data_IF_225269622024
#
_entry.id   IF_225269622024
#
_cell.length_a   1.000
_cell.length_b   1.000
_cell.length_c   1.000
_cell.angle_alpha   90.00
_cell.angle_beta   90.00
_cell.angle_gamma   90.00
#
_symmetry.space_group_name_H-M   'P 1'
#
loop_
_entity.id
_entity.type
_entity.pdbx_description
1 polymer ?
#
# COMPACT_ATOMS: atom_id res chain seq x y z
N UNK A 1 75.57 38.93 25.70
CA UNK A 1 74.25 38.98 25.72
C UNK A 1 73.62 37.62 25.23
N UNK A 2 72.90 36.59 25.71
CA UNK A 2 72.22 35.29 24.77
C UNK A 2 70.81 35.58 25.61
N UNK A 3 70.29 35.63 24.15
CA UNK A 3 69.01 35.56 23.44
C UNK A 3 68.79 34.13 24.12
N UNK A 4 67.84 33.57 24.50
CA UNK A 4 67.01 32.37 24.68
C UNK A 4 65.52 32.47 23.63
N UNK A 5 65.95 31.79 22.57
CA UNK A 5 64.27 32.03 21.70
C UNK A 5 63.21 30.38 22.13
N UNK A 6 62.70 31.00 22.97
CA UNK A 6 61.55 29.68 23.23
C UNK A 6 60.44 29.44 22.33
N UNK A 7 60.34 28.22 21.87
CA UNK A 7 59.88 27.34 21.01
C UNK A 7 58.60 27.08 21.61
N UNK A 8 57.57 27.24 21.16
CA UNK A 8 56.34 26.87 21.56
C UNK A 8 55.85 25.94 20.77
N UNK A 9 55.74 24.87 21.12
CA UNK A 9 55.14 23.43 20.02
C UNK A 9 53.87 23.89 20.12
N UNK A 10 52.70 23.68 19.60
CA UNK A 10 51.91 23.34 19.44
C UNK A 10 51.41 22.27 19.16
N UNK A 11 50.62 21.21 20.16
CA UNK A 11 50.61 19.58 19.82
C UNK A 11 48.88 19.98 19.56
N UNK A 12 48.84 20.06 18.09
CA UNK A 12 47.00 19.84 17.01
C UNK A 12 47.18 18.27 17.81
N UNK A 13 46.24 17.98 18.98
CA UNK A 13 45.51 16.61 19.01
C UNK A 13 44.45 16.58 18.06
N UNK A 14 44.71 15.87 16.78
CA UNK A 14 43.96 15.18 15.76
C UNK A 14 43.03 14.52 16.43
N UNK A 15 41.80 14.55 16.65
CA UNK A 15 40.48 13.45 16.79
C UNK A 15 40.50 12.41 15.82
N UNK A 16 41.06 11.07 15.76
CA UNK A 16 40.77 10.66 14.45
C UNK A 16 40.31 9.52 15.27
N UNK A 17 39.41 9.60 16.16
CA UNK A 17 38.91 8.04 17.30
C UNK A 17 37.28 7.90 16.70
N UNK A 18 36.88 8.88 15.78
CA UNK A 18 34.93 8.56 15.70
C UNK A 18 34.92 7.96 14.58
N UNK A 19 35.70 8.56 13.19
CA UNK A 19 35.51 8.52 11.80
C UNK A 19 34.94 6.80 11.34
N UNK A 20 36.09 6.05 12.06
CA UNK A 20 36.01 3.88 11.98
C UNK A 20 34.76 3.62 12.42
N UNK A 21 34.56 4.15 13.79
CA UNK A 21 33.32 3.88 14.54
C UNK A 21 31.56 3.73 13.43
N UNK A 22 31.92 4.87 12.96
CA UNK A 22 30.49 5.46 12.04
C UNK A 22 30.70 4.44 10.59
N UNK A 23 31.48 4.22 10.20
CA UNK A 23 31.76 3.04 8.84
C UNK A 23 31.43 1.60 9.16
N UNK A 24 31.11 1.43 10.93
CA UNK A 24 31.21 -0.06 10.87
C UNK A 24 29.43 0.06 11.31
N UNK A 25 28.84 0.82 11.00
CA UNK A 25 27.27 1.02 11.58
C UNK A 25 26.59 0.36 10.29
N UNK A 26 26.09 -0.89 10.06
CA UNK A 26 25.20 -1.42 9.03
C UNK A 26 24.12 -0.40 8.78
N UNK A 27 24.32 0.15 8.32
CA UNK A 27 22.86 1.26 8.26
C UNK A 27 21.46 0.71 7.46
N UNK A 28 22.08 -0.60 6.90
CA UNK A 28 20.74 -1.50 6.28
C UNK A 28 19.37 -1.40 7.08
N UNK A 29 20.08 -1.28 8.37
CA UNK A 29 18.81 -1.68 9.09
C UNK A 29 18.13 -0.26 9.99
N UNK A 30 18.41 1.03 9.56
CA UNK A 30 18.63 2.21 10.30
C UNK A 30 17.74 3.06 8.95
N UNK A 31 16.48 3.67 9.26
CA UNK A 31 15.84 4.72 8.61
C UNK A 31 16.74 5.62 8.27
N UNK A 32 17.02 5.90 7.02
CA UNK A 32 17.45 7.16 6.47
C UNK A 32 16.84 8.52 6.68
N UNK A 33 15.44 8.50 6.84
CA UNK A 33 14.24 9.11 7.08
C UNK A 33 12.98 8.86 8.24
N UNK A 34 12.73 9.39 8.97
CA UNK A 34 11.25 9.26 10.13
C UNK A 34 10.45 10.72 9.70
N UNK A 35 8.94 10.23 9.70
CA UNK A 35 8.62 11.59 9.24
C UNK A 35 7.09 10.62 10.18
N UNK A 36 6.76 11.83 11.27
CA UNK A 36 5.76 11.51 11.96
C UNK A 36 4.30 12.18 11.65
N UNK A 37 3.62 11.40 11.42
CA UNK A 37 2.41 12.39 11.24
C UNK A 37 2.30 13.01 9.48
N UNK A 38 2.79 11.71 9.24
CA UNK A 38 2.69 11.83 7.50
C UNK A 38 1.69 12.35 6.66
N UNK A 39 1.58 13.52 6.16
CA UNK A 39 -0.08 13.75 5.28
C UNK A 39 0.91 14.60 3.64
N UNK A 40 -0.06 13.23 3.30
CA UNK A 40 0.67 13.44 1.28
C UNK A 40 -0.59 13.80 0.25
N UNK A 41 -0.20 14.89 -0.27
CA UNK A 41 -1.45 15.16 -1.34
C UNK A 41 -0.58 14.93 -3.12
N UNK A 42 -1.40 13.99 -3.42
CA UNK A 42 -0.95 14.12 -4.77
C UNK A 42 -1.74 14.12 -5.91
N UNK A 43 -1.74 15.31 -6.59
CA UNK A 43 -2.49 16.45 -7.99
C UNK A 43 -1.74 15.99 -9.14
N UNK A 44 -3.09 16.03 -9.78
CA UNK A 44 -3.02 15.63 -11.00
C UNK A 44 -3.62 16.83 -12.11
N UNK A 45 -3.13 17.70 -12.68
CA UNK A 45 -3.83 18.36 -13.93
C UNK A 45 -4.48 19.83 -12.84
N UNK A 46 -4.25 19.73 -11.77
CA UNK A 46 -4.59 20.77 -10.41
C UNK A 46 -5.64 20.49 -10.06
N UNK A 47 -6.24 18.94 -9.98
CA UNK A 47 -7.33 18.27 -9.09
C UNK A 47 -6.61 17.33 -8.46
N UNK A 48 -7.32 17.29 -7.48
CA UNK A 48 -6.96 15.96 -6.45
C UNK A 48 -6.74 14.75 -6.79
N UNK A 49 -5.56 13.84 -6.85
CA UNK A 49 -6.07 12.77 -7.46
C UNK A 49 -5.47 11.44 -6.18
N UNK A 50 -4.97 12.14 -5.28
CA UNK A 50 -4.62 10.75 -4.02
C UNK A 50 -4.44 12.00 -2.60
N UNK A 51 -4.77 11.51 -1.63
CA UNK A 51 -4.35 11.96 -0.14
C UNK A 51 -3.70 10.50 0.55
N UNK A 52 -2.66 10.78 1.50
CA UNK A 52 -2.47 9.51 2.31
C UNK A 52 -1.76 9.94 3.29
N UNK A 53 -2.73 9.43 4.55
CA UNK A 53 -2.54 9.72 5.96
C UNK A 53 -1.59 8.78 6.66
N UNK A 54 -0.51 8.88 7.21
CA UNK A 54 -0.06 8.12 8.07
C UNK A 54 0.75 8.34 9.77
N UNK A 55 0.34 7.62 10.60
CA UNK A 55 0.91 8.12 12.10
C UNK A 55 2.72 8.16 11.79
N UNK A 56 2.99 7.18 11.09
CA UNK A 56 4.42 7.19 11.17
C UNK A 56 5.04 6.76 9.63
N UNK A 57 5.90 7.11 9.15
CA UNK A 57 6.57 6.85 8.03
C UNK A 57 8.50 6.41 8.28
N UNK A 58 8.67 5.78 7.37
CA UNK A 58 10.48 5.19 8.03
C UNK A 58 10.92 4.92 6.16
N UNK A 59 11.83 5.51 6.18
CA UNK A 59 12.23 5.33 5.00
C UNK A 59 14.09 4.90 4.77
N UNK A 60 13.76 3.51 4.24
CA UNK A 60 15.17 3.03 3.97
C UNK A 60 15.62 3.14 2.82
N UNK A 61 16.79 3.00 2.51
CA UNK A 61 18.03 3.24 1.16
C UNK A 61 18.87 3.11 0.83
N UNK A 62 19.18 1.89 0.11
CA UNK A 62 20.69 1.36 -0.09
C UNK A 62 20.98 1.25 -1.12
N UNK A 63 21.68 0.57 -1.91
CA UNK A 63 22.74 0.64 -3.11
C UNK A 63 21.57 -0.08 -4.19
N UNK A 64 20.51 -0.78 -3.52
CA UNK A 64 20.23 -1.57 -4.72
C UNK A 64 18.46 -1.26 -4.97
N UNK A 65 18.13 -0.67 -3.85
CA UNK A 65 16.49 -0.60 -3.65
C UNK A 65 16.11 0.73 -2.56
N UNK A 66 15.08 1.30 -2.61
CA UNK A 66 14.41 2.19 -1.66
C UNK A 66 13.47 1.49 -1.10
N UNK A 67 12.83 1.58 0.06
CA UNK A 67 11.34 1.36 0.49
C UNK A 67 10.97 2.30 1.46
N UNK A 68 10.11 2.46 1.88
CA UNK A 68 8.85 3.16 2.30
C UNK A 68 8.32 2.02 3.64
N UNK A 69 8.72 2.20 4.89
CA UNK A 69 7.26 1.07 5.58
C UNK A 69 6.83 2.62 6.49
N UNK A 70 5.29 1.67 6.63
CA UNK A 70 4.21 3.19 7.42
C UNK A 70 3.79 1.41 8.58
N UNK A 71 4.72 1.56 9.85
CA UNK A 71 4.12 0.36 10.90
C UNK A 71 2.80 0.72 11.94
N UNK A 72 2.55 1.79 11.42
CA UNK A 72 1.42 1.88 12.80
C UNK A 72 -0.33 2.22 12.03
N UNK A 73 -0.10 2.05 10.55
CA UNK A 73 -1.16 2.02 9.44
C UNK A 73 -0.73 3.12 8.23
N UNK A 74 -1.63 3.01 7.35
CA UNK A 74 -2.07 3.80 6.28
C UNK A 74 -3.52 3.78 5.87
N UNK A 75 -3.78 5.12 5.45
CA UNK A 75 -4.78 5.80 5.14
C UNK A 75 -4.94 6.19 3.64
N UNK A 76 -5.52 5.65 2.83
CA UNK A 76 -5.57 6.53 1.25
C UNK A 76 -6.92 6.43 1.11
N UNK A 77 -6.50 8.11 0.08
CA UNK A 77 -8.29 8.22 0.03
C UNK A 77 -7.98 9.04 -1.39
N UNK A 78 -8.54 7.96 -2.63
CA UNK A 78 -8.15 7.74 -3.98
C UNK A 78 -9.43 8.95 -4.57
N UNK A 79 -9.17 9.68 -5.46
CA UNK A 79 -10.45 10.95 -6.07
C UNK A 79 -10.46 10.69 -7.45
N UNK A 80 -11.85 10.91 -8.01
CA UNK A 80 -12.08 10.84 -9.34
C UNK A 80 -11.46 12.03 -10.57
N UNK A 81 -11.58 12.12 -11.38
CA UNK A 81 -11.26 12.92 -12.42
C UNK A 81 -12.01 14.14 -12.11
N UNK A 82 -12.72 14.21 -11.26
CA UNK A 82 -13.96 14.73 -11.48
C UNK A 82 -13.65 15.74 -9.54
N UNK A 83 -12.47 15.08 -8.66
CA UNK A 83 -12.35 15.69 -7.55
C UNK A 83 -12.96 14.95 -6.05
N UNK A 84 -13.95 14.09 -6.85
CA UNK A 84 -14.80 13.40 -6.11
C UNK A 84 -13.87 11.91 -5.03
N UNK A 85 -14.07 12.24 -3.95
CA UNK A 85 -13.85 10.52 -3.11
C UNK A 85 -14.44 9.31 -3.81
N UNK A 86 -13.82 8.37 -4.75
CA UNK A 86 -14.18 7.49 -4.92
C UNK A 86 -13.29 6.55 -3.97
N UNK A 87 -12.55 6.37 -3.78
CA UNK A 87 -11.72 4.97 -2.98
C UNK A 87 -11.34 5.32 -1.27
N UNK A 88 -11.27 4.60 -1.09
CA UNK A 88 -10.71 4.45 0.52
C UNK A 88 -10.14 3.59 0.83
N UNK A 89 -8.85 3.20 1.49
CA UNK A 89 -8.03 2.21 1.99
C UNK A 89 -7.59 2.41 3.39
N UNK A 90 -7.83 1.30 4.24
CA UNK A 90 -7.31 1.25 5.11
C UNK A 90 -6.09 0.05 5.72
N UNK A 91 -5.36 0.07 6.52
CA UNK A 91 -4.21 -1.22 6.97
C UNK A 91 -3.53 -0.59 7.83
N UNK A 92 -3.24 -2.22 8.84
CA UNK A 92 -2.83 -1.48 10.07
C UNK A 92 -1.22 -1.43 9.34
N UNK A 93 -0.89 -2.16 8.29
CA UNK A 93 0.80 -1.17 8.07
C UNK A 93 0.89 -1.78 6.37
N UNK A 94 1.66 -0.58 6.08
CA UNK A 94 2.05 -0.87 4.65
C UNK A 94 3.70 -0.61 4.57
N UNK A 95 4.27 -1.28 3.34
CA UNK A 95 5.24 -1.17 2.26
C UNK A 95 5.18 -0.36 0.94
N UNK A 96 5.92 0.45 0.75
CA UNK A 96 6.24 0.74 -0.48
C UNK A 96 7.61 0.60 -1.35
N UNK A 97 7.80 -0.35 -1.75
CA UNK A 97 9.07 -0.90 -2.75
C UNK A 97 9.40 -0.37 -4.01
N UNK A 98 10.65 0.23 -4.10
CA UNK A 98 11.04 0.58 -5.64
C UNK A 98 12.86 -0.25 -5.57
N UNK A 99 12.72 -0.60 -6.31
CA UNK A 99 14.36 -0.88 -7.25
C UNK A 99 14.89 0.03 -8.16
N UNK A 100 16.53 0.21 -7.82
CA UNK A 100 17.04 0.99 -8.45
C UNK A 100 17.61 0.60 -9.38
N UNK A 101 17.43 -0.85 -9.61
CA UNK A 101 18.36 -1.81 -10.72
C UNK A 101 17.52 -2.09 -11.87
N UNK A 102 16.39 -2.25 -11.18
CA UNK A 102 15.38 -2.90 -12.11
C UNK A 102 13.72 -1.48 -12.25
N UNK A 103 12.88 -2.02 -13.58
CA UNK A 103 11.48 -1.51 -13.27
C UNK A 103 10.77 -2.04 -12.16
N UNK A 104 10.68 -2.03 -11.32
CA UNK A 104 10.09 -3.11 -10.09
C UNK A 104 9.89 -1.73 -9.18
N UNK A 105 8.56 -1.50 -8.80
CA UNK A 105 7.72 -1.00 -7.83
C UNK A 105 6.42 -1.34 -7.48
N UNK A 106 6.65 -1.89 -6.21
CA UNK A 106 5.02 -2.15 -5.85
C UNK A 106 4.77 -1.49 -4.22
N UNK A 107 3.24 -1.60 -3.80
CA UNK A 107 2.82 -1.35 -2.51
C UNK A 107 2.40 -3.03 -2.30
N UNK A 108 2.78 -3.10 -0.74
CA UNK A 108 2.11 -4.01 -0.15
C UNK A 108 1.43 -3.78 1.40
N UNK A 109 -0.14 -3.73 1.57
CA UNK A 109 -0.70 -3.55 2.49
C UNK A 109 -1.28 -4.50 3.19
N UNK A 110 -0.92 -4.73 4.45
CA UNK A 110 -1.07 -5.63 5.72
C UNK A 110 -2.08 -5.30 6.68
N UNK A 111 -2.40 -6.28 7.29
CA UNK A 111 -3.06 -6.48 8.89
C UNK A 111 -4.21 -5.78 7.94
N UNK A 112 -5.64 -6.30 8.36
CA UNK A 112 -7.21 -5.76 8.34
C UNK A 112 -7.29 -4.75 7.23
N UNK A 113 -6.84 -5.54 6.06
CA UNK A 113 -7.11 -4.38 4.78
C UNK A 113 -8.23 -4.33 4.25
N UNK A 114 -9.03 -3.21 4.53
CA UNK A 114 -10.29 -2.71 4.16
C UNK A 114 -9.92 -1.90 3.16
N UNK A 115 -10.93 -2.13 1.83
CA UNK A 115 -10.74 -1.33 0.83
C UNK A 115 -12.08 -1.08 -0.07
N UNK A 116 -12.73 0.43 0.58
CA UNK A 116 -14.23 0.84 -0.03
C UNK A 116 -13.85 1.92 -1.30
N UNK A 117 -15.16 1.27 -2.57
CA UNK A 117 -15.44 1.99 -3.22
C UNK A 117 -16.79 2.49 -3.03
N UNK A 118 -16.65 4.16 -2.82
CA UNK A 118 -17.57 4.92 -2.35
C UNK A 118 -19.22 4.97 -3.67
N UNK A 119 -18.17 5.34 -4.48
CA UNK A 119 -19.16 5.35 -5.96
C UNK A 119 -19.78 3.95 -6.05
N UNK A 120 -19.51 2.59 -6.06
CA UNK A 120 -20.13 1.53 -6.16
C UNK A 120 -20.24 0.86 -5.06
N UNK A 121 -20.50 1.94 -3.93
CA UNK A 121 -20.90 1.04 -2.29
C UNK A 121 -20.38 -0.21 -2.27
N UNK A 122 -19.13 -1.04 -2.90
CA UNK A 122 -18.72 -1.56 -2.60
C UNK A 122 -17.48 -1.96 -1.22
N UNK A 123 -17.44 -2.68 -0.55
CA UNK A 123 -16.06 -2.76 0.38
C UNK A 123 -15.49 -4.36 -0.16
N UNK A 124 -14.13 -4.35 0.40
CA UNK A 124 -13.16 -5.13 0.05
C UNK A 124 -12.67 -5.27 1.59
N UNK A 125 -12.79 -6.88 2.37
CA UNK A 125 -11.70 -7.08 2.99
C UNK A 125 -10.67 -8.31 2.93
N UNK A 126 -9.98 -8.17 3.22
CA UNK A 126 -8.32 -8.97 3.36
C UNK A 126 -7.06 -8.95 3.99
N UNK A 127 -6.83 -9.70 4.54
CA UNK A 127 -5.62 -9.58 5.46
C UNK A 127 -4.37 -8.78 4.64
N UNK A 128 -3.93 -9.17 3.45
CA UNK A 128 -3.02 -8.49 2.51
C UNK A 128 -3.27 -8.20 1.24
N UNK A 129 -2.98 -7.07 0.47
CA UNK A 129 -3.30 -7.04 -0.78
C UNK A 129 -1.92 -6.27 -0.86
N UNK A 130 -1.84 -6.29 -2.23
CA UNK A 130 -0.35 -6.03 -3.27
C UNK A 130 -1.05 -5.19 -4.23
N UNK A 131 -0.19 -3.89 -4.93
CA UNK A 131 -0.05 -3.58 -5.79
C UNK A 131 1.21 -2.93 -6.77
N UNK A 132 1.31 -3.85 -7.73
CA UNK A 132 2.30 -3.97 -8.73
C UNK A 132 2.02 -3.00 -10.11
N UNK A 133 2.48 -1.91 -9.49
CA UNK A 133 2.95 -0.54 -10.45
C UNK A 133 3.30 -0.91 -12.03
N UNK A 134 4.24 -1.87 -11.67
CA UNK A 134 4.80 -2.34 -13.34
C UNK A 134 4.16 -2.52 -14.01
N UNK A 135 3.46 -4.28 -13.59
CA UNK A 135 2.29 -4.61 -13.91
C UNK A 135 0.80 -3.88 -13.99
N UNK A 136 0.92 -3.18 -13.36
CA UNK A 136 -0.52 -2.28 -13.23
C UNK A 136 -1.64 -3.30 -12.71
N UNK A 137 -1.21 -4.05 -11.67
CA UNK A 137 -2.50 -5.05 -10.92
C UNK A 137 -2.56 -4.85 -9.67
N UNK A 138 -3.66 -5.12 -9.17
CA UNK A 138 -4.11 -5.02 -7.77
C UNK A 138 -4.28 -6.57 -7.67
N UNK A 139 -3.39 -7.21 -6.64
CA UNK A 139 -4.05 -8.65 -6.28
C UNK A 139 -3.41 -9.30 -4.90
N UNK A 140 -4.27 -10.23 -4.94
CA UNK A 140 -4.17 -11.22 -2.91
C UNK A 140 -4.27 -12.41 -3.70
N UNK A 141 -3.40 -13.38 -2.37
CA UNK A 141 -3.77 -14.95 -2.64
C UNK A 141 -4.41 -14.84 -0.85
N UNK A 142 -4.50 -14.40 -0.67
CA UNK A 142 -5.26 -14.23 1.09
C UNK A 142 -6.75 -14.75 0.58
N UNK A 143 -7.48 -15.11 1.94
CA UNK A 143 -8.88 -14.63 1.93
C UNK A 143 -9.40 -13.35 1.80
N UNK A 144 -10.59 -13.22 0.68
CA UNK A 144 -11.25 -12.02 0.37
C UNK A 144 -12.61 -11.97 0.89
N UNK A 145 -13.22 -11.53 1.17
CA UNK A 145 -14.96 -10.85 1.63
C UNK A 145 -15.01 -9.94 0.70
N UNK A 146 -15.77 -9.95 -0.27
CA UNK A 146 -16.19 -8.68 -1.10
C UNK A 146 -17.56 -8.41 -0.92
N UNK A 147 -18.41 -7.28 -0.75
CA UNK A 147 -19.88 -7.29 -0.02
C UNK A 147 -20.33 -5.72 -0.88
N UNK A 148 -22.04 -5.55 -1.42
CA UNK A 148 -22.52 -4.43 -1.78
C UNK A 148 -23.26 -3.90 -0.81
N UNK A 149 -24.33 -3.69 -0.57
CA UNK A 149 -26.30 -3.81 -0.37
C UNK A 149 -26.34 -4.90 -0.31
N UNK A 150 -26.30 -5.51 -1.45
CA UNK A 150 -27.04 -6.51 -1.96
C UNK A 150 -26.45 -7.74 -2.63
N UNK A 151 -24.88 -7.88 -2.54
CA UNK A 151 -24.21 -8.86 -2.98
C UNK A 151 -23.20 -9.09 -2.35
N UNK A 152 -23.16 -10.20 -1.68
CA UNK A 152 -21.64 -10.84 -1.22
C UNK A 152 -20.87 -11.98 -1.55
N UNK A 153 -19.65 -11.75 -1.79
CA UNK A 153 -18.66 -12.50 -2.71
C UNK A 153 -17.37 -12.67 -1.46
N UNK A 154 -17.40 -14.18 -1.33
CA UNK A 154 -16.23 -14.53 -0.90
C UNK A 154 -15.39 -15.96 -1.47
N UNK A 155 -14.22 -15.69 -0.77
CA UNK A 155 -12.87 -16.79 -1.74
C UNK A 155 -11.61 -16.47 -1.32
N UNK A 156 -10.87 -17.35 -1.71
CA UNK A 156 -9.47 -17.30 -1.99
C UNK A 156 -8.50 -17.06 -3.08
N UNK A 157 -8.09 -15.56 -3.06
CA UNK A 157 -7.31 -15.22 -4.12
C UNK A 157 -7.81 -14.15 -4.96
N UNK A 158 -7.81 -13.09 -5.26
CA UNK A 158 -8.18 -12.39 -6.55
C UNK A 158 -7.07 -11.09 -6.98
N UNK A 159 -7.64 -10.85 -8.20
CA UNK A 159 -6.50 -10.34 -9.34
C UNK A 159 -7.93 -9.09 -9.73
N UNK A 160 -7.21 -8.00 -9.75
CA UNK A 160 -7.94 -6.64 -10.43
C UNK A 160 -6.83 -5.83 -11.66
N UNK A 161 -7.45 -5.19 -12.50
CA UNK A 161 -6.40 -3.92 -13.05
C UNK A 161 -6.04 -2.91 -12.18
N UNK A 162 -5.25 -1.86 -12.03
CA UNK A 162 -4.69 -1.11 -11.30
C UNK A 162 -5.87 0.04 -10.26
N UNK A 163 -6.67 0.17 -11.39
CA UNK A 163 -8.55 0.46 -11.01
C UNK A 163 -9.20 0.10 -10.11
N UNK A 164 -8.84 -1.11 -9.80
CA UNK A 164 -10.24 -2.24 -9.43
C UNK A 164 -11.23 -2.08 -10.23
N UNK A 165 -11.46 -1.73 -11.51
CA UNK A 165 -12.58 -1.99 -11.93
C UNK A 165 -13.14 -3.22 -12.55
N UNK A 166 -12.19 -4.07 -12.71
CA UNK A 166 -12.33 -5.57 -13.25
C UNK A 166 -11.84 -6.84 -12.41
N UNK A 167 -12.18 -6.58 -10.98
CA UNK A 167 -11.96 -7.87 -9.82
C UNK A 167 -12.61 -9.27 -10.52
N UNK A 168 -11.56 -10.26 -10.32
CA UNK A 168 -11.89 -11.53 -10.27
C UNK A 168 -11.46 -12.60 -9.57
N UNK A 169 -12.29 -12.99 -8.74
CA UNK A 169 -11.85 -13.54 -7.24
C UNK A 169 -12.17 -15.44 -7.34
N UNK A 170 -11.05 -15.64 -7.13
CA UNK A 170 -10.44 -17.40 -7.02
C UNK A 170 -11.61 -17.97 -6.28
N UNK A 171 -11.37 -19.10 -6.73
CA UNK A 171 -11.73 -20.27 -5.24
C UNK A 171 -13.08 -19.61 -4.49
N UNK A 172 -14.12 -19.11 -5.25
CA UNK A 172 -15.49 -18.56 -4.34
C UNK A 172 -16.02 -19.60 -4.22
N UNK A 173 -16.67 -19.54 -2.86
CA UNK A 173 -17.52 -20.57 -1.99
C UNK A 173 -18.39 -19.22 -1.20
N UNK A 174 -19.69 -19.72 -0.85
CA UNK A 174 -20.96 -19.59 0.24
C UNK A 174 -20.89 -17.73 -0.15
N UNK A 175 -21.11 -17.61 -1.39
CA UNK A 175 -21.42 -16.14 -1.90
C UNK A 175 -22.71 -16.11 -2.45
N UNK A 176 -23.36 -15.18 -2.32
CA UNK A 176 -24.51 -14.56 -3.16
C UNK A 176 -24.40 -13.29 -3.87
N UNK A 177 -25.35 -13.33 -5.29
CA UNK A 177 -25.45 -12.02 -6.14
C UNK A 177 -27.33 -11.67 -6.59
N UNK A 178 -27.57 -10.89 -6.63
CA UNK A 178 -28.55 -10.50 -7.08
C UNK A 178 -28.79 -9.89 -7.69
N UNK A 179 -29.39 -10.66 -8.85
CA UNK A 179 -29.50 -9.72 -10.20
C UNK A 179 -31.31 -9.65 -10.81
N UNK A 180 -31.56 -8.27 -10.62
CA UNK A 180 -33.05 -7.91 -11.10
C UNK A 180 -33.04 -7.71 -12.59
N UNK A 181 -34.02 -8.84 -12.97
CA UNK A 181 -34.32 -8.70 -14.36
C UNK A 181 -35.60 -8.96 -14.37
N UNK A 182 -36.23 -8.04 -15.15
CA UNK A 182 -37.37 -7.20 -15.62
C UNK A 182 -38.66 -7.27 -13.98
N UNK A 183 -38.25 -6.92 -13.39
CA UNK A 183 -38.49 -6.99 -11.72
C UNK A 183 -38.51 -8.14 -11.36
N UNK A 184 -37.91 -9.66 -11.24
CA UNK A 184 -38.02 -10.76 -11.17
C UNK A 184 -36.70 -10.71 -9.95
N UNK A 185 -36.19 -10.86 -8.83
CA UNK A 185 -34.97 -11.29 -8.26
C UNK A 185 -35.11 -12.63 -8.60
N UNK A 186 -33.21 -12.71 -9.35
CA UNK A 186 -32.59 -14.46 -9.59
C UNK A 186 -31.81 -13.78 -8.51
N UNK A 187 -31.80 -15.50 -7.55
CA UNK A 187 -30.95 -15.45 -6.98
C UNK A 187 -29.98 -16.33 -7.68
N UNK A 188 -28.48 -16.00 -7.83
CA UNK A 188 -27.54 -17.15 -8.47
C UNK A 188 -27.38 -17.54 -7.38
N UNK A 189 -26.82 -19.12 -7.34
CA UNK A 189 -26.10 -19.96 -6.89
C UNK A 189 -24.63 -19.91 -7.21
N UNK A 190 -23.41 -19.17 -5.93
CA UNK A 190 -22.26 -19.07 -6.66
C UNK A 190 -21.59 -20.37 -6.15
N UNK A 191 -22.13 -21.13 -5.68
CA UNK A 191 -20.77 -22.54 -4.86
C UNK A 191 -20.57 -22.97 -6.55
N UNK A 192 -20.80 -22.86 -7.68
CA UNK A 192 -20.47 -23.75 -8.88
C UNK A 192 -20.49 -22.75 -10.15
N UNK A 193 -21.29 -21.82 -9.88
CA UNK A 193 -21.27 -21.30 -11.10
C UNK A 193 -21.81 -21.40 -12.57
N UNK A 194 -22.50 -22.81 -12.66
CA UNK A 194 -22.71 -23.40 -13.23
C UNK A 194 -24.29 -24.41 -12.76
N UNK A 195 -25.50 -23.45 -13.12
CA UNK A 195 -26.48 -24.14 -12.74
C UNK A 195 -27.27 -22.53 -13.07
N UNK A 196 -28.89 -23.28 -14.05
CA UNK A 196 -29.77 -22.38 -14.50
C UNK A 196 -30.13 -21.39 -13.67
N UNK A 197 -30.03 -20.11 -13.51
CA UNK A 197 -31.01 -18.94 -12.83
C UNK A 197 -32.39 -19.51 -12.72
N UNK A 198 -32.66 -19.86 -11.72
CA UNK A 198 -33.44 -20.36 -10.69
C UNK A 198 -34.93 -19.38 -10.28
N UNK A 199 -35.83 -19.15 -11.41
CA UNK A 199 -36.71 -18.28 -11.41
C UNK A 199 -37.51 -18.62 -10.04
N UNK A 200 -37.55 -17.44 -9.06
CA UNK A 200 -38.50 -18.11 -7.68
C UNK A 200 -40.14 -17.86 -8.31
N UNK A 201 -40.62 -18.38 -8.20
CA UNK A 201 -42.11 -18.15 -8.29
C UNK A 201 -42.65 -18.01 -7.31
#
# INVERSE_FOLDING_TARGET
MIATASAVAFVVYSCSGKLSEAAQLDLSDTPVQTVDSLFMVQTRNGGLKMRVEADVMERYDNDTCSYELFPQGLHVFAYSEEDLLETVLHSNNAKHFKSKKRDNEYWSVFGNVVVQNIMKQQTLETDTLYWDQTQKEIYTDCYVRMFTNDDFMQGYGMRSDEMARNAILFRPFNSYVYVIQDSTRVVIDSVNFIGPLLKKR
#
